data_IF_337167907591
#
_entry.id   IF_337167907591
#
_cell.length_a   1.000
_cell.length_b   1.000
_cell.length_c   1.000
_cell.angle_alpha   90.00
_cell.angle_beta   90.00
_cell.angle_gamma   90.00
#
_symmetry.space_group_name_H-M   'P 1'
#
loop_
_entity.id
_entity.type
_entity.pdbx_description
1 polymer ?
#
# COMPACT_ATOMS: atom_id res chain seq x y z
N UNK A 1 -5.69 -20.94 6.05
CA UNK A 1 -4.90 -20.58 5.52
C UNK A 1 -3.91 -20.78 4.94
N UNK A 2 -2.76 -20.96 3.84
CA UNK A 2 -1.93 -22.25 3.25
C UNK A 2 -0.34 -21.94 3.70
N UNK A 3 -0.31 -20.39 4.09
CA UNK A 3 0.70 -20.40 4.48
C UNK A 3 1.28 -19.66 5.62
N UNK A 4 1.88 -20.74 7.05
CA UNK A 4 1.87 -20.74 7.91
C UNK A 4 3.42 -19.79 8.92
N UNK A 5 3.31 -18.60 7.85
CA UNK A 5 4.27 -18.01 8.32
C UNK A 5 3.78 -16.92 9.42
N UNK A 6 4.17 -17.56 10.57
CA UNK A 6 4.94 -16.89 11.57
C UNK A 6 4.93 -15.13 11.70
N UNK A 7 4.71 -14.31 11.01
CA UNK A 7 4.51 -12.83 11.20
C UNK A 7 3.31 -12.38 10.19
N UNK A 8 3.44 -10.79 9.91
CA UNK A 8 2.49 -10.52 9.19
C UNK A 8 3.21 -9.57 7.52
N UNK A 9 4.71 -9.81 7.67
CA UNK A 9 5.17 -9.53 6.46
C UNK A 9 6.64 -10.25 6.22
N UNK A 10 7.12 -10.42 5.45
CA UNK A 10 8.53 -11.38 5.22
C UNK A 10 9.77 -10.72 4.77
N UNK A 11 9.60 -9.55 4.13
CA UNK A 11 10.28 -9.22 2.89
C UNK A 11 10.33 -9.89 1.84
N UNK A 12 9.78 -11.32 1.46
CA UNK A 12 10.38 -12.11 0.88
C UNK A 12 10.40 -11.49 -1.07
N UNK A 13 11.15 -11.38 -2.17
CA UNK A 13 10.99 -11.37 -3.38
C UNK A 13 9.64 -11.02 -3.63
N UNK A 14 8.57 -11.39 -3.89
CA UNK A 14 6.96 -11.56 -4.35
C UNK A 14 6.71 -10.69 -3.55
N UNK A 15 6.44 -10.76 -2.41
CA UNK A 15 6.17 -9.16 -1.46
C UNK A 15 6.74 -8.15 -1.69
N UNK A 16 8.01 -7.93 -1.80
CA UNK A 16 8.72 -6.50 -2.18
C UNK A 16 8.45 -6.27 -3.86
N UNK A 17 8.28 -7.22 -4.15
CA UNK A 17 7.77 -6.96 -5.87
C UNK A 17 6.33 -6.37 -6.12
N UNK A 18 5.93 -6.76 -5.12
CA UNK A 18 4.06 -6.12 -5.57
C UNK A 18 3.99 -4.91 -4.49
N UNK A 19 5.48 -4.50 -3.48
CA UNK A 19 4.91 -3.30 -3.01
C UNK A 19 5.58 -2.44 -2.97
N UNK A 20 6.67 -2.36 -4.52
CA UNK A 20 7.34 -0.95 -4.76
C UNK A 20 6.51 0.02 -5.63
N UNK A 21 5.78 -0.80 -6.56
CA UNK A 21 4.63 -0.05 -7.45
C UNK A 21 3.68 0.42 -6.59
N UNK A 22 3.17 -0.14 -4.92
CA UNK A 22 2.67 1.27 -3.83
C UNK A 22 3.49 2.10 -3.24
N UNK A 23 4.62 1.96 -3.00
CA UNK A 23 4.88 3.52 -3.10
C UNK A 23 5.47 4.38 -4.05
N UNK A 24 6.10 4.27 -5.28
CA UNK A 24 6.42 5.24 -6.19
C UNK A 24 4.81 5.95 -6.67
N UNK A 25 3.96 4.80 -6.80
CA UNK A 25 2.68 5.24 -6.72
C UNK A 25 1.47 5.78 -5.87
N UNK A 26 2.04 5.93 -4.47
CA UNK A 26 1.58 7.43 -3.58
C UNK A 26 2.58 8.44 -3.21
N UNK A 27 3.67 7.88 -4.22
CA UNK A 27 4.68 9.76 -4.37
C UNK A 27 4.05 10.14 -5.60
N UNK A 28 3.42 9.37 -6.79
CA UNK A 28 2.94 9.57 -8.04
C UNK A 28 1.76 10.60 -7.64
N UNK A 29 0.13 10.17 -6.83
CA UNK A 29 -0.76 10.22 -6.45
C UNK A 29 -0.13 12.25 -6.02
N UNK A 30 0.85 12.33 -4.70
CA UNK A 30 1.43 13.55 -4.18
C UNK A 30 1.88 14.67 -5.06
N UNK A 31 2.58 14.16 -5.95
CA UNK A 31 2.87 14.87 -6.81
C UNK A 31 2.10 15.19 -8.22
N UNK A 32 1.22 14.69 -8.48
CA UNK A 32 -0.46 14.86 -9.16
C UNK A 32 -1.25 16.05 -8.47
N UNK A 33 -1.07 15.75 -7.14
CA UNK A 33 -1.90 16.89 -5.97
C UNK A 33 -1.34 18.27 -6.49
N UNK A 34 0.37 18.11 -6.46
CA UNK A 34 1.36 19.60 -6.79
C UNK A 34 0.66 20.11 -8.31
N UNK A 35 1.34 19.24 -9.01
CA UNK A 35 1.04 19.54 -10.51
C UNK A 35 -0.59 20.19 -10.84
N UNK A 36 -2.07 19.61 -10.13
CA UNK A 36 -3.25 20.29 -10.75
C UNK A 36 -3.00 21.55 -9.80
N UNK A 37 -2.30 22.24 -8.71
CA UNK A 37 -2.38 22.58 -7.97
C UNK A 37 -1.87 24.08 -8.27
N UNK A 38 -0.71 23.33 -8.53
CA UNK A 38 0.75 24.75 -8.73
C UNK A 38 1.44 24.86 -10.13
N UNK A 39 0.44 23.55 -11.48
CA UNK A 39 1.81 23.50 -12.45
C UNK A 39 2.69 23.14 -11.98
N UNK A 40 3.54 23.33 -10.85
CA UNK A 40 4.91 22.10 -11.01
C UNK A 40 4.80 21.00 -10.74
N UNK A 41 6.58 20.38 -10.73
CA UNK A 41 6.19 18.56 -10.97
C UNK A 41 6.16 18.06 -12.32
N UNK A 42 5.13 18.88 -13.25
CA UNK A 42 4.93 17.75 -14.71
C UNK A 42 5.70 16.76 -14.95
N UNK A 43 7.13 17.23 -15.13
CA UNK A 43 7.95 16.28 -15.50
C UNK A 43 8.15 14.94 -14.82
N UNK A 44 8.42 15.38 -12.98
CA UNK A 44 8.67 14.55 -12.03
C UNK A 44 7.32 13.86 -12.30
N UNK A 45 6.40 14.01 -12.21
CA UNK A 45 4.82 13.38 -12.25
C UNK A 45 4.81 11.89 -13.40
N UNK A 46 5.26 12.85 -14.64
CA UNK A 46 4.99 11.78 -15.74
C UNK A 46 6.17 10.87 -15.52
N UNK A 47 7.92 11.07 -14.80
CA UNK A 47 8.83 9.68 -14.40
C UNK A 47 8.13 9.07 -13.59
N UNK A 48 7.36 8.95 -12.43
CA UNK A 48 7.15 8.87 -11.59
C UNK A 48 5.49 7.58 -12.12
N UNK A 49 5.01 7.87 -12.79
CA UNK A 49 3.74 7.55 -13.89
C UNK A 49 4.39 6.05 -14.52
N UNK A 50 5.31 6.80 -15.08
CA UNK A 50 6.51 5.60 -16.15
C UNK A 50 7.13 4.53 -15.47
N UNK A 51 7.81 4.85 -14.17
CA UNK A 51 8.17 3.85 -13.60
C UNK A 51 7.34 3.39 -12.57
N UNK A 52 6.16 3.98 -11.85
CA UNK A 52 5.26 2.70 -11.42
C UNK A 52 4.65 1.99 -12.23
N UNK A 53 4.29 2.04 -13.06
CA UNK A 53 4.30 1.35 -14.41
C UNK A 53 4.93 0.53 -14.85
N UNK A 54 6.25 0.65 -14.99
CA UNK A 54 7.23 -0.34 -15.46
C UNK A 54 7.20 -1.46 -14.24
N UNK A 55 7.50 -1.03 -12.97
CA UNK A 55 7.41 -1.69 -11.66
C UNK A 55 6.56 -2.52 -11.39
N UNK A 56 5.26 -2.37 -11.79
CA UNK A 56 4.39 -3.10 -11.92
C UNK A 56 4.33 -4.47 -13.00
N UNK A 57 4.99 -4.22 -14.04
CA UNK A 57 5.16 -5.06 -15.17
C UNK A 57 6.73 -5.84 -14.51
N UNK A 58 7.72 -5.27 -13.89
CA UNK A 58 8.75 -5.74 -13.08
C UNK A 58 8.28 -7.15 -11.91
N UNK A 59 7.24 -6.61 -11.30
CA UNK A 59 7.36 -7.65 -10.56
C UNK A 59 6.01 -8.90 -11.03
N UNK A 60 5.51 -8.64 -12.42
CA UNK A 60 5.05 -9.86 -13.38
C UNK A 60 5.79 -10.43 -13.89
N UNK A 61 7.06 -10.35 -14.09
CA UNK A 61 8.45 -11.12 -14.12
C UNK A 61 9.11 -11.63 -13.33
N UNK A 62 9.38 -10.56 -12.42
CA UNK A 62 9.52 -11.61 -11.21
C UNK A 62 9.25 -12.43 -10.27
N UNK A 63 7.69 -12.85 -10.45
CA UNK A 63 6.89 -13.58 -10.13
C UNK A 63 6.66 -15.23 -10.95
N UNK A 64 6.79 -14.65 -12.18
CA UNK A 64 6.67 -15.75 -12.99
C UNK A 64 7.65 -16.16 -13.99
N UNK A 65 8.84 -15.51 -14.10
CA UNK A 65 9.78 -15.85 -14.51
C UNK A 65 10.33 -17.36 -14.37
N UNK A 66 10.44 -17.84 -12.82
CA UNK A 66 10.77 -18.79 -12.22
C UNK A 66 12.63 -17.79 -12.15
N UNK A 67 12.89 -17.13 -12.37
CA UNK A 67 14.52 -16.26 -11.66
C UNK A 67 14.16 -16.43 -10.95
N UNK A 68 13.57 -16.28 -9.71
CA UNK A 68 13.57 -15.87 -8.03
C UNK A 68 12.77 -17.62 -7.45
N UNK A 69 13.76 -17.85 -6.49
CA UNK A 69 13.07 -18.72 -5.55
C UNK A 69 11.89 -18.04 -4.63
N UNK A 70 10.85 -18.01 -4.56
CA UNK A 70 9.94 -17.71 -3.74
C UNK A 70 8.65 -18.75 -3.12
N UNK A 71 8.23 -18.72 -2.11
CA UNK A 71 7.01 -19.46 -1.99
C UNK A 71 5.83 -18.91 -2.12
N UNK A 72 6.23 -17.66 -2.80
CA UNK A 72 4.51 -17.22 -3.15
C UNK A 72 4.71 -17.27 -4.85
N UNK A 73 5.90 -18.25 -5.07
CA UNK A 73 5.89 -17.90 -7.04
C UNK A 73 5.03 -18.65 -7.74
N UNK A 74 4.44 -18.29 -7.86
CA UNK A 74 3.21 -19.35 -9.32
C UNK A 74 3.44 -19.61 -10.78
N UNK A 75 3.25 -20.59 -11.30
CA UNK A 75 3.88 -21.42 -12.08
C UNK A 75 4.57 -20.98 -12.98
N UNK A 76 6.07 -21.17 -12.96
CA UNK A 76 7.11 -21.39 -13.35
C UNK A 76 7.69 -21.48 -14.78
N UNK A 77 7.31 -20.67 -15.84
CA UNK A 77 7.56 -20.76 -17.18
C UNK A 77 8.34 -19.97 -17.98
N UNK A 78 9.99 -20.56 -18.01
CA UNK A 78 11.11 -20.27 -18.74
C UNK A 78 10.48 -19.23 -20.10
N UNK A 79 9.65 -19.98 -20.85
CA UNK A 79 9.45 -19.27 -22.26
C UNK A 79 8.60 -18.23 -22.10
N UNK A 80 7.42 -17.97 -20.86
CA UNK A 80 6.93 -17.27 -20.60
C UNK A 80 7.43 -15.61 -19.91
N UNK A 81 8.80 -16.24 -19.42
CA UNK A 81 9.46 -15.27 -19.06
C UNK A 81 10.28 -14.40 -19.71
N UNK A 82 10.73 -15.17 -21.36
CA UNK A 82 11.26 -14.43 -21.69
C UNK A 82 10.39 -13.35 -22.91
N UNK A 83 9.16 -13.53 -22.59
CA UNK A 83 7.95 -12.74 -23.24
C UNK A 83 8.01 -11.38 -22.64
N UNK A 84 7.73 -11.79 -21.00
CA UNK A 84 7.20 -10.77 -20.34
C UNK A 84 8.78 -9.63 -20.33
N UNK A 85 9.77 -10.39 -19.83
CA UNK A 85 10.97 -9.65 -20.03
C UNK A 85 11.43 -9.03 -21.52
N UNK A 86 10.84 -9.42 -22.68
CA UNK A 86 10.99 -8.64 -24.11
C UNK A 86 9.78 -7.50 -23.65
N UNK A 87 8.71 -7.76 -23.40
CA UNK A 87 7.59 -6.83 -23.01
C UNK A 87 8.28 -5.50 -22.22
N UNK A 88 9.10 -5.85 -20.88
CA UNK A 88 9.43 -5.01 -20.16
C UNK A 88 10.35 -4.10 -20.47
N UNK A 89 11.34 -4.62 -21.39
CA UNK A 89 12.48 -3.55 -22.11
C UNK A 89 11.74 -2.59 -23.01
N UNK A 90 10.81 -3.26 -24.04
CA UNK A 90 10.38 -2.25 -24.76
C UNK A 90 9.22 -1.29 -24.12
N UNK A 91 8.84 -1.72 -23.29
CA UNK A 91 8.20 -0.46 -22.56
C UNK A 91 9.12 0.19 -21.50
N UNK A 92 9.86 0.16 -20.51
CA UNK A 92 10.57 1.04 -19.89
C UNK A 92 11.69 1.26 -20.83
N UNK A 93 12.35 0.69 -22.31
CA UNK A 93 13.17 1.98 -22.68
C UNK A 93 12.08 2.56 -23.77
N UNK A 94 11.37 2.03 -24.41
CA UNK A 94 10.63 3.38 -24.97
C UNK A 94 9.81 4.39 -24.61
N UNK A 95 9.23 3.71 -23.03
CA UNK A 95 8.82 5.28 -22.41
C UNK A 95 9.69 6.15 -21.78
N UNK A 96 10.91 5.51 -21.32
CA UNK A 96 11.91 6.30 -20.85
C UNK A 96 12.84 6.91 -22.26
N UNK A 97 12.85 6.34 -22.81
CA UNK A 97 12.88 7.64 -24.12
C UNK A 97 12.22 8.55 -24.71
N UNK A 98 10.83 7.89 -24.67
CA UNK A 98 10.12 9.11 -25.00
C UNK A 98 9.91 10.05 -23.73
N UNK A 99 10.14 10.13 -22.69
CA UNK A 99 10.28 11.17 -22.01
C UNK A 99 11.35 11.67 -21.89
N UNK A 100 12.22 11.29 -22.24
CA UNK A 100 14.11 12.14 -22.54
C UNK A 100 13.74 12.98 -23.44
N UNK A 101 12.98 12.43 -25.01
CA UNK A 101 12.88 13.08 -26.06
C UNK A 101 12.05 14.71 -25.78
N UNK A 102 11.43 14.07 -24.83
CA UNK A 102 9.94 14.91 -24.58
C UNK A 102 10.69 16.04 -23.64
N UNK A 103 11.21 15.84 -22.80
CA UNK A 103 11.40 16.38 -21.22
C UNK A 103 12.01 17.57 -21.55
N UNK A 104 12.49 18.38 -22.57
CA UNK A 104 12.57 20.04 -22.93
C UNK A 104 11.12 20.30 -22.97
N UNK A 105 10.15 19.83 -23.30
CA UNK A 105 8.85 20.44 -23.78
C UNK A 105 8.14 20.54 -22.21
N UNK A 106 8.49 19.68 -21.41
CA UNK A 106 8.04 19.99 -20.03
C UNK A 106 8.53 20.71 -18.80
N UNK A 107 9.75 20.99 -19.64
CA UNK A 107 10.51 22.44 -18.54
C UNK A 107 9.38 23.96 -19.02
N UNK A 108 9.94 24.53 -17.01
CA UNK A 108 8.94 25.72 -17.42
C UNK A 108 7.77 26.44 -17.41
N UNK A 109 6.84 25.64 -16.48
CA UNK A 109 5.15 26.75 -16.21
C UNK A 109 5.17 26.66 -14.69
N UNK A 110 6.18 25.99 -13.41
CA UNK A 110 5.54 26.18 -12.28
C UNK A 110 6.52 27.17 -11.33
N UNK A 111 5.53 27.84 -10.78
CA UNK A 111 5.81 29.36 -9.53
C UNK A 111 6.75 28.34 -8.65
N UNK A 112 7.75 29.78 -8.64
CA UNK A 112 8.68 29.21 -7.27
C UNK A 112 7.87 28.83 -5.93
N UNK A 113 8.85 28.29 -5.37
CA UNK A 113 8.34 28.11 -4.10
C UNK A 113 9.82 28.15 -2.83
N UNK A 114 9.47 28.06 -1.65
CA UNK A 114 10.54 28.18 -0.88
C UNK A 114 10.88 26.87 -0.38
N UNK A 115 12.35 26.66 0.61
CA UNK A 115 12.59 25.86 1.33
C UNK A 115 11.31 24.86 2.23
N UNK A 116 10.58 25.71 2.69
CA UNK A 116 10.19 25.26 3.54
C UNK A 116 8.49 25.83 2.67
N UNK A 117 7.67 25.30 2.49
CA UNK A 117 6.38 25.18 1.91
C UNK A 117 5.73 23.59 1.59
N UNK A 118 4.61 23.89 1.41
CA UNK A 118 3.73 22.19 0.76
C UNK A 118 4.45 21.98 -0.18
N UNK A 119 4.78 22.41 -0.93
CA UNK A 119 5.36 22.00 -2.48
C UNK A 119 6.72 21.32 -1.92
N UNK A 120 7.58 22.09 -0.97
CA UNK A 120 8.57 21.33 -0.95
C UNK A 120 8.69 19.76 0.50
N UNK A 121 7.37 19.84 0.98
CA UNK A 121 7.54 18.53 2.11
C UNK A 121 7.12 17.67 1.15
N UNK A 122 5.64 18.30 0.24
CA UNK A 122 5.40 16.53 -0.82
C UNK A 122 6.66 16.40 -1.52
N UNK A 123 7.76 17.07 -2.44
CA UNK A 123 8.67 16.82 -2.86
C UNK A 123 9.33 16.08 -2.16
N UNK A 124 10.15 16.45 -0.85
CA UNK A 124 10.87 15.69 0.08
C UNK A 124 10.24 14.00 0.15
N UNK A 125 8.66 13.95 0.61
CA UNK A 125 8.18 12.87 1.18
C UNK A 125 8.78 12.21 -0.18
N UNK A 126 8.03 12.86 -1.54
CA UNK A 126 8.39 12.36 -3.37
C UNK A 126 9.88 11.09 -3.00
N UNK A 127 10.50 11.99 -2.60
CA UNK A 127 11.53 11.30 -2.75
C UNK A 127 12.53 10.12 -2.13
N UNK A 128 11.54 11.10 -0.37
CA UNK A 128 12.01 9.83 0.38
C UNK A 128 11.39 8.28 0.06
N UNK A 129 10.15 8.54 -0.84
CA UNK A 129 9.21 7.20 -1.05
C UNK A 129 10.23 6.59 -2.39
N UNK A 130 10.76 7.22 -3.30
CA UNK A 130 11.30 7.34 -4.24
C UNK A 130 13.11 6.11 -4.09
N UNK A 131 13.26 6.43 -2.74
CA UNK A 131 14.43 6.17 -1.74
C UNK A 131 14.29 4.52 -1.58
N UNK A 132 13.09 4.51 -0.46
CA UNK A 132 12.65 3.23 0.21
C UNK A 132 12.70 2.35 -1.31
N UNK A 133 11.48 2.81 -2.27
CA UNK A 133 11.47 2.10 -3.26
C UNK A 133 12.82 1.07 -3.75
N UNK A 134 13.62 2.50 -4.11
CA UNK A 134 15.31 2.09 -4.45
C UNK A 134 16.06 0.85 -3.82
N UNK A 135 15.64 1.15 -2.52
CA UNK A 135 17.04 0.26 -1.25
C UNK A 135 16.36 -0.89 -1.38
N UNK A 136 14.70 -1.12 -1.20
CA UNK A 136 13.81 -2.57 -1.29
C UNK A 136 14.37 -2.94 -3.19
N UNK A 137 14.23 -2.29 -4.20
CA UNK A 137 14.21 -2.67 -5.57
C UNK A 137 15.96 -3.71 -5.15
N UNK A 138 16.99 -2.68 -4.49
CA UNK A 138 18.39 -3.35 -4.49
C UNK A 138 18.41 -4.20 -4.06
N UNK A 139 17.99 -4.76 -2.77
CA UNK A 139 17.67 -5.73 -2.11
C UNK A 139 17.36 -7.16 -2.47
N UNK A 140 16.14 -6.64 -3.46
CA UNK A 140 15.56 -7.68 -4.18
C UNK A 140 16.46 -8.26 -4.91
N UNK A 141 16.72 -7.18 -6.29
CA UNK A 141 17.23 -7.39 -7.28
C UNK A 141 19.11 -8.01 -7.14
N UNK A 142 19.50 -7.53 -5.96
CA UNK A 142 21.20 -7.71 -5.59
C UNK A 142 21.41 -9.52 -6.07
N UNK A 143 20.51 -10.07 -5.18
CA UNK A 143 21.09 -11.59 -5.62
C UNK A 143 21.11 -11.60 -6.41
N UNK A 144 19.82 -11.54 -7.09
CA UNK A 144 20.20 -11.98 -8.79
C UNK A 144 20.90 -11.74 -10.04
N UNK A 145 20.92 -10.20 -9.82
CA UNK A 145 22.46 -9.77 -10.11
C UNK A 145 23.62 -10.79 -10.02
N UNK A 146 23.61 -11.12 -8.83
CA UNK A 146 25.15 -11.99 -8.30
C UNK A 146 25.17 -13.24 -9.47
N UNK A 147 24.12 -13.90 -9.23
CA UNK A 147 23.66 -15.53 -10.02
C UNK A 147 23.71 -15.14 -11.21
N UNK A 148 23.08 -14.10 -11.85
CA UNK A 148 23.26 -13.61 -13.73
C UNK A 148 25.16 -13.73 -13.57
N UNK A 149 26.00 -12.82 -12.66
CA UNK A 149 27.30 -12.68 -13.00
C UNK A 149 28.01 -14.12 -12.43
N UNK A 150 27.34 -15.18 -12.64
CA UNK A 150 28.26 -16.11 -11.98
C UNK A 150 28.89 -16.18 -10.30
N UNK A 151 28.79 -15.15 -9.72
CA UNK A 151 29.00 -14.58 -8.58
C UNK A 151 28.87 -15.41 -7.01
N UNK A 152 28.07 -16.19 -7.26
CA UNK A 152 27.27 -16.83 -6.53
C UNK A 152 26.03 -16.75 -5.44
N UNK A 153 25.74 -17.44 -4.74
CA UNK A 153 24.12 -17.09 -4.39
C UNK A 153 23.93 -16.70 -3.08
N UNK A 154 23.34 -15.52 -2.97
CA UNK A 154 23.41 -14.54 -1.53
C UNK A 154 21.98 -14.64 -1.51
N UNK A 155 21.67 -14.67 -0.46
CA UNK A 155 20.03 -14.30 0.50
C UNK A 155 20.14 -12.68 1.09
N UNK A 156 18.73 -12.00 0.92
CA UNK A 156 18.76 -10.53 1.30
C UNK A 156 17.85 -11.21 2.35
N UNK A 157 17.84 -11.09 3.31
CA UNK A 157 16.50 -11.40 4.32
C UNK A 157 16.12 -9.99 5.32
N UNK A 158 14.72 -9.93 5.99
CA UNK A 158 14.32 -8.91 6.76
C UNK A 158 15.33 -8.20 7.51
N UNK A 159 16.55 -8.70 8.52
CA UNK A 159 17.12 -7.31 8.72
C UNK A 159 17.53 -6.26 7.92
N UNK A 160 18.44 -6.67 6.44
CA UNK A 160 18.50 -5.28 5.77
C UNK A 160 17.46 -4.42 5.29
N UNK A 161 15.92 -5.10 4.86
CA UNK A 161 15.15 -4.55 4.57
C UNK A 161 14.45 -3.55 5.47
N UNK A 162 14.55 -4.29 7.01
CA UNK A 162 14.57 -3.15 8.08
C UNK A 162 15.62 -1.95 8.34
N UNK A 163 16.78 -2.52 8.37
CA UNK A 163 17.65 -1.14 8.56
C UNK A 163 17.20 -0.15 7.49
N UNK A 164 16.99 -0.19 5.98
CA UNK A 164 16.85 0.23 5.16
C UNK A 164 15.70 1.46 5.33
N UNK A 165 14.70 0.24 5.27
CA UNK A 165 13.09 0.99 4.88
C UNK A 165 12.79 1.99 5.77
N UNK A 166 13.30 1.96 7.44
CA UNK A 166 12.86 2.57 8.71
C UNK A 166 13.38 4.17 8.94
N UNK A 167 14.77 4.07 8.82
CA UNK A 167 14.90 5.65 8.62
C UNK A 167 14.25 6.26 7.17
N UNK A 168 14.10 6.13 6.33
CA UNK A 168 13.47 6.34 5.03
C UNK A 168 12.11 6.60 5.33
N UNK A 169 11.61 5.75 5.54
CA UNK A 169 10.21 6.22 5.99
C UNK A 169 9.43 6.84 7.34
N UNK A 170 10.26 6.47 8.22
CA UNK A 170 10.00 7.35 9.65
C UNK A 170 10.02 9.03 9.84
N UNK A 171 10.97 9.61 8.83
CA UNK A 171 10.53 10.94 8.17
C UNK A 171 9.64 11.09 7.64
N UNK A 172 9.30 10.19 6.18
CA UNK A 172 7.55 10.45 5.46
C UNK A 172 6.41 10.61 6.38
N UNK A 173 6.48 9.50 7.36
CA UNK A 173 5.58 9.72 8.20
C UNK A 173 5.24 10.78 9.01
N UNK A 174 6.60 11.38 9.38
CA UNK A 174 6.87 12.32 10.27
C UNK A 174 5.78 13.64 9.44
N UNK A 175 6.56 13.95 7.98
CA UNK A 175 6.08 14.83 6.88
C UNK A 175 4.75 15.05 6.99
N UNK A 176 3.91 13.49 6.66
CA UNK A 176 2.16 13.32 6.34
C UNK A 176 1.60 14.54 7.73
N UNK A 177 2.27 14.63 9.00
CA UNK A 177 1.26 15.04 9.74
C UNK A 177 1.42 16.60 9.74
N UNK A 178 2.75 17.01 9.19
CA UNK A 178 3.16 18.73 8.93
C UNK A 178 2.64 19.14 7.71
N UNK A 179 2.63 18.47 6.11
CA UNK A 179 2.59 18.59 4.88
C UNK A 179 0.89 19.08 4.80
N UNK A 180 -0.12 18.60 5.26
CA UNK A 180 -1.17 19.00 4.87
C UNK A 180 -1.63 20.74 5.66
N UNK A 181 -1.06 20.62 6.70
CA UNK A 181 -1.04 21.93 7.63
C UNK A 181 -0.15 22.86 6.78
N UNK A 182 0.45 22.90 6.57
CA UNK A 182 1.64 23.69 5.70
C UNK A 182 1.33 24.42 4.66
N UNK A 183 1.71 26.00 4.49
CA UNK A 183 0.85 26.88 3.49
C UNK A 183 1.63 26.48 1.99
N UNK A 184 0.77 26.54 1.02
CA UNK A 184 1.72 26.61 -0.36
C UNK A 184 2.16 28.02 -0.46
N UNK A 185 3.60 27.81 -1.89
CA UNK A 185 4.54 28.40 -1.49
C UNK A 185 5.74 29.07 -0.64
N UNK A 186 4.81 29.46 0.57
CA UNK A 186 6.18 29.69 1.85
C UNK A 186 4.98 29.47 2.81
N UNK A 187 5.81 28.60 3.81
CA UNK A 187 5.09 28.50 5.16
C UNK A 187 6.52 29.00 6.03
N UNK A 188 5.65 29.27 7.29
CA UNK A 188 6.82 29.99 8.17
C UNK A 188 6.47 28.47 9.50
N UNK A 189 7.95 28.75 10.03
CA UNK A 189 8.34 27.57 11.11
C UNK A 189 7.64 27.89 12.65
N UNK A 190 7.72 28.86 12.97
CA UNK A 190 7.64 29.28 14.08
C UNK A 190 5.95 29.18 14.10
N UNK A 191 5.11 29.43 13.12
CA UNK A 191 3.70 29.67 12.83
C UNK A 191 3.35 27.48 12.61
N UNK A 192 4.02 27.45 12.52
CA UNK A 192 3.80 25.58 12.09
C UNK A 192 4.18 25.02 13.47
N UNK A 193 5.03 25.48 13.81
CA UNK A 193 5.24 24.74 15.57
C UNK A 193 4.15 25.13 16.75
N UNK A 194 3.66 26.53 16.53
CA UNK A 194 2.80 26.89 17.65
C UNK A 194 1.61 26.58 17.25
N UNK A 195 1.20 25.79 16.15
CA UNK A 195 -0.01 25.05 15.54
C UNK A 195 -0.24 23.77 15.79
N UNK A 196 1.50 23.07 15.49
CA UNK A 196 1.80 21.26 15.90
C UNK A 196 1.54 21.38 17.48
N UNK A 197 2.25 22.20 18.41
CA UNK A 197 2.98 22.04 19.32
C UNK A 197 2.01 20.99 20.45
N UNK A 198 0.52 20.68 20.34
CA UNK A 198 -0.29 20.41 21.25
C UNK A 198 -0.35 18.73 20.69
N UNK A 199 -0.34 18.95 18.91
CA UNK A 199 -0.68 17.17 18.79
C UNK A 199 1.03 16.51 18.97
N UNK A 200 1.83 17.43 18.75
CA UNK A 200 3.70 16.97 19.01
C UNK A 200 3.49 17.09 20.45
N UNK A 201 3.21 17.12 21.71
CA UNK A 201 3.22 17.03 22.94
C UNK A 201 2.36 15.78 23.01
N UNK A 202 0.90 15.84 22.82
CA UNK A 202 -0.01 13.98 22.84
C UNK A 202 0.94 13.39 22.40
N UNK A 203 1.63 13.35 21.40
CA UNK A 203 1.53 12.09 20.53
C UNK A 203 3.51 11.66 21.13
N UNK A 204 3.82 12.62 22.14
CA UNK A 204 5.18 12.05 23.01
C UNK A 204 4.76 11.79 24.33
N UNK A 205 3.60 12.59 25.03
CA UNK A 205 2.69 11.16 26.29
C UNK A 205 2.54 10.25 26.22
N UNK A 206 1.36 10.32 24.83
CA UNK A 206 0.39 9.01 24.67
C UNK A 206 1.73 7.78 23.98
N UNK A 207 2.56 8.36 23.64
CA UNK A 207 4.02 7.09 23.24
C UNK A 207 4.75 6.55 23.92
N UNK A 208 4.36 7.53 25.35
CA UNK A 208 5.55 7.37 26.67
C UNK A 208 4.43 6.22 27.54
N UNK A 209 3.23 6.69 27.26
CA UNK A 209 2.45 6.18 28.36
C UNK A 209 1.83 4.56 27.96
N UNK A 210 1.45 4.51 26.85
CA UNK A 210 0.83 3.19 25.99
C UNK A 210 1.29 2.02 26.48
N UNK A 211 2.91 1.86 25.84
CA UNK A 211 3.74 0.61 25.77
C UNK A 211 3.53 0.75 27.36
N UNK A 212 3.86 0.83 28.45
CA UNK A 212 3.54 0.50 29.75
C UNK A 212 2.27 -0.13 29.93
N UNK A 213 0.81 0.00 29.36
CA UNK A 213 -0.27 -0.40 29.71
C UNK A 213 -0.70 -1.81 28.94
N UNK A 214 0.71 -1.52 27.78
CA UNK A 214 0.28 -2.94 26.75
C UNK A 214 1.32 -4.12 27.28
N UNK A 215 2.11 -3.92 28.30
CA UNK A 215 2.84 -5.04 29.02
C UNK A 215 4.26 -4.54 28.89
N UNK A 216 4.85 -4.09 28.09
CA UNK A 216 6.81 -4.16 28.28
C UNK A 216 7.00 -2.47 27.83
N UNK A 217 7.65 -1.62 27.97
CA UNK A 217 8.24 -0.46 27.21
C UNK A 217 9.34 -1.11 26.35
N UNK A 218 8.93 -0.21 25.57
CA UNK A 218 10.28 -0.48 23.93
C UNK A 218 10.10 0.98 23.01
N UNK A 219 11.47 1.27 23.25
CA UNK A 219 12.05 2.47 21.95
C UNK A 219 11.72 2.52 21.10
N UNK A 220 11.44 1.23 20.52
CA UNK A 220 10.66 1.44 18.55
C UNK A 220 9.68 1.33 18.74
N UNK A 221 9.13 0.36 20.03
CA UNK A 221 7.29 0.82 19.65
C UNK A 221 6.81 2.18 20.39
N UNK A 222 7.73 2.53 21.39
CA UNK A 222 7.48 3.89 21.60
C UNK A 222 7.52 4.80 20.26
N UNK A 223 8.18 5.02 19.63
CA UNK A 223 8.78 5.64 18.41
C UNK A 223 7.49 5.41 17.44
N UNK A 224 7.11 4.33 17.08
CA UNK A 224 5.97 3.91 16.06
C UNK A 224 4.76 4.65 16.35
N UNK A 225 4.24 4.05 17.59
CA UNK A 225 3.37 4.79 18.22
C UNK A 225 3.42 6.72 18.63
N UNK A 226 4.31 6.96 18.79
CA UNK A 226 4.60 8.65 18.49
C UNK A 226 4.44 8.91 17.09
N UNK A 227 4.49 8.16 16.15
CA UNK A 227 4.38 8.71 14.96
C UNK A 227 3.04 8.34 14.05
N UNK A 228 2.52 7.34 14.72
CA UNK A 228 0.88 6.94 14.76
C UNK A 228 0.04 8.33 15.11
N UNK A 229 0.40 8.66 16.72
CA UNK A 229 -0.61 9.14 17.44
C UNK A 229 -0.27 10.56 16.72
N UNK A 230 1.16 11.16 16.14
CA UNK A 230 1.00 12.47 15.55
C UNK A 230 0.32 12.50 14.59
N UNK A 231 0.25 11.41 13.03
CA UNK A 231 -0.38 11.61 12.15
C UNK A 231 -1.91 11.48 12.55
N UNK A 232 -2.40 11.13 13.75
CA UNK A 232 -3.54 10.74 13.43
C UNK A 232 -4.17 12.67 14.66
N UNK A 233 -3.29 13.05 15.41
CA UNK A 233 -3.27 14.29 16.03
C UNK A 233 -3.33 15.52 14.84
N UNK A 234 -2.65 15.07 14.28
CA UNK A 234 -1.89 17.02 13.32
C UNK A 234 -3.79 16.45 12.16
N UNK A 235 -3.99 14.81 11.62
CA UNK A 235 -4.86 14.96 10.74
C UNK A 235 -6.39 15.50 11.91
N UNK A 236 -6.22 15.31 12.98
CA UNK A 236 -7.38 16.02 13.87
C UNK A 236 -7.35 17.35 14.21
N UNK A 237 -6.21 18.16 13.71
CA UNK A 237 -5.93 19.63 13.75
C UNK A 237 -6.16 20.24 12.39
N UNK A 238 -5.98 19.57 11.29
CA UNK A 238 -6.02 19.89 10.20
C UNK A 238 -7.42 19.85 9.56
N UNK A 239 -8.08 18.93 10.19
CA UNK A 239 -9.74 18.96 9.84
C UNK A 239 -10.64 20.54 11.00
N UNK A 240 -10.36 20.39 12.22
CA UNK A 240 -10.11 21.13 12.62
C UNK A 240 -10.04 22.69 12.60
N UNK A 241 -8.89 23.26 12.27
CA UNK A 241 -8.55 24.23 11.63
C UNK A 241 -9.79 24.18 10.38
N UNK A 242 -10.04 23.70 9.46
CA UNK A 242 -10.69 23.87 8.32
C UNK A 242 -12.45 24.13 9.26
N UNK A 243 -12.55 23.41 9.92
CA UNK A 243 -14.22 23.42 10.65
C UNK A 243 -14.32 25.25 10.92
N UNK A 244 -13.23 25.40 11.68
CA UNK A 244 -13.12 27.15 12.45
C UNK A 244 -13.49 27.82 11.23
N UNK A 245 -12.98 27.59 10.03
CA UNK A 245 -12.75 28.68 9.17
C UNK A 245 -13.81 28.45 8.05
N UNK A 246 -14.83 27.63 8.54
CA UNK A 246 -16.49 27.50 7.75
C UNK A 246 -17.17 28.87 8.45
N UNK A 247 -17.57 29.64 7.90
CA UNK A 247 -17.96 30.88 8.64
C UNK A 247 -18.81 30.96 9.67
N UNK A 248 -18.45 31.92 10.80
CA UNK A 248 -18.92 31.53 12.15
C UNK A 248 -20.28 31.68 11.90
N UNK A 249 -21.22 32.35 11.25
CA UNK A 249 -22.44 32.15 11.09
C UNK A 249 -22.84 30.36 10.52
N UNK A 250 -22.41 29.86 10.12
CA UNK A 250 -22.95 28.63 9.45
C UNK A 250 -23.66 27.97 10.53
N UNK A 251 -24.34 27.08 10.62
CA UNK A 251 -24.72 26.17 10.80
C UNK A 251 -23.91 25.00 11.39
N UNK A 252 -23.86 24.37 12.62
CA UNK A 252 -22.47 23.50 12.53
C UNK A 252 -22.69 22.43 11.50
N UNK A 253 -23.97 21.51 11.05
CA UNK A 253 -23.81 20.94 10.07
C UNK A 253 -23.77 21.58 8.81
N UNK A 254 -24.04 22.67 8.26
CA UNK A 254 -23.42 23.50 6.97
C UNK A 254 -21.77 23.49 7.21
N UNK A 255 -20.99 23.57 7.69
CA UNK A 255 -19.52 23.48 8.30
C UNK A 255 -18.85 22.88 8.29
N UNK A 256 -19.56 21.54 8.34
CA UNK A 256 -18.87 19.69 8.09
C UNK A 256 -19.92 19.56 7.24
N UNK A 257 -20.23 20.06 6.60
CA UNK A 257 -20.90 19.45 4.91
C UNK A 257 -20.38 20.61 3.98
N UNK A 258 -19.11 21.74 4.11
CA UNK A 258 -18.03 22.78 3.36
C UNK A 258 -17.16 22.63 2.84
N UNK A 259 -16.24 21.80 3.60
CA UNK A 259 -14.92 21.21 2.66
C UNK A 259 -15.86 19.71 2.02
N UNK A 260 -14.45 20.25 0.78
CA UNK A 260 -14.56 19.18 -0.35
C UNK A 260 -14.58 17.79 -0.09
N UNK A 261 -15.16 16.59 -0.54
CA UNK A 261 -14.63 15.27 -0.65
C UNK A 261 -13.09 14.77 -0.91
N UNK A 262 -12.48 15.60 -1.50
CA UNK A 262 -10.97 15.59 -1.20
C UNK A 262 -10.51 15.18 -0.19
N UNK A 263 -10.86 16.52 0.36
CA UNK A 263 -10.12 17.40 1.93
C UNK A 263 -10.28 16.22 2.95
N UNK A 264 -11.49 15.85 3.16
CA UNK A 264 -11.94 14.64 4.01
C UNK A 264 -11.30 13.06 3.44
N UNK A 265 -11.74 12.68 2.27
CA UNK A 265 -11.07 11.58 1.38
C UNK A 265 -9.13 11.48 1.95
N UNK A 266 -8.62 12.61 1.81
CA UNK A 266 -7.28 13.01 2.75
C UNK A 266 -7.42 12.49 3.64
N UNK A 267 -7.88 13.20 4.95
CA UNK A 267 -7.69 13.38 6.31
C UNK A 267 -8.27 11.68 6.62
N UNK A 268 -9.68 10.96 5.87
CA UNK A 268 -9.29 9.40 6.17
C UNK A 268 -7.78 8.55 5.73
N UNK A 269 -7.82 9.03 4.28
CA UNK A 269 -6.30 8.31 3.81
C UNK A 269 -4.66 8.34 4.75
N UNK A 270 -4.89 9.57 5.08
CA UNK A 270 -4.04 9.47 6.59
C UNK A 270 -3.90 8.80 7.66
N UNK A 271 -5.92 9.17 8.49
CA UNK A 271 -6.03 8.33 9.38
C UNK A 271 -5.55 6.64 9.47
N UNK A 272 -5.69 6.38 8.03
CA UNK A 272 -6.01 4.93 7.86
C UNK A 272 -4.24 4.72 8.06
N UNK A 273 -3.19 5.36 7.69
CA UNK A 273 -1.67 4.86 7.47
C UNK A 273 -1.65 5.08 9.39
N UNK A 274 -2.22 5.94 10.51
CA UNK A 274 -1.93 5.54 11.23
C UNK A 274 -2.76 4.55 12.08
N UNK A 275 -3.78 4.27 11.55
CA UNK A 275 -3.95 2.50 12.02
C UNK A 275 -3.11 1.94 12.10
N UNK A 276 -2.85 1.63 10.29
CA UNK A 276 -1.55 0.77 9.74
C UNK A 276 -0.44 1.05 10.68
N UNK A 277 -0.07 2.12 10.97
CA UNK A 277 1.04 1.92 11.65
C UNK A 277 1.42 1.24 13.03
N UNK A 278 0.12 1.37 13.72
CA UNK A 278 -0.51 1.06 15.31
C UNK A 278 -0.60 -0.08 15.00
N UNK A 279 -1.02 -0.91 13.56
CA UNK A 279 -0.98 -2.52 13.34
C UNK A 279 0.41 -2.81 13.95
N UNK A 280 1.03 -2.72 12.76
CA UNK A 280 2.49 -2.96 12.55
C UNK A 280 3.36 -3.13 13.52
N UNK A 281 3.51 -1.38 14.50
CA UNK A 281 4.48 -1.63 15.83
C UNK A 281 4.11 -2.49 16.47
N UNK A 282 2.58 -2.65 16.70
CA UNK A 282 1.75 -3.55 18.07
C UNK A 282 2.22 -4.98 18.07
N UNK A 283 2.04 -5.79 16.92
CA UNK A 283 2.27 -6.68 16.20
C UNK A 283 3.99 -7.33 16.45
N UNK A 284 4.74 -6.60 15.44
CA UNK A 284 5.94 -6.39 15.72
C UNK A 284 6.67 -6.55 17.08
N UNK A 285 6.30 -5.58 17.54
CA UNK A 285 6.87 -5.48 19.36
C UNK A 285 6.48 -6.43 20.24
N UNK A 286 5.12 -6.57 20.30
CA UNK A 286 4.30 -7.65 21.53
C UNK A 286 3.67 -8.65 20.52
N UNK A 287 4.01 -9.61 19.33
CA UNK A 287 4.18 -10.92 19.21
C UNK A 287 4.36 -12.10 20.23
N UNK A 288 3.69 -12.79 20.26
CA UNK A 288 4.84 -14.19 21.44
C UNK A 288 4.21 -15.17 20.35
N UNK A 289 5.59 -16.27 20.45
CA UNK A 289 5.20 -17.66 19.60
C UNK A 289 5.92 -18.68 20.72
N UNK A 290 5.28 -19.81 20.55
CA UNK A 290 6.27 -21.06 21.17
C UNK A 290 5.54 -21.86 19.95
N UNK A 291 6.55 -22.63 20.11
CA UNK A 291 7.07 -23.79 19.19
C UNK A 291 7.49 -25.22 20.19
N UNK A 292 6.22 -25.79 20.47
CA UNK A 292 6.38 -26.92 21.46
C UNK A 292 5.83 -28.36 20.53
N UNK A 293 6.64 -29.41 21.72
CA UNK A 293 6.22 -30.61 21.26
C UNK A 293 4.73 -30.61 22.17
N UNK A 294 3.51 -31.53 21.49
CA UNK A 294 2.43 -31.78 22.27
C UNK A 294 1.94 -33.31 22.13
N UNK A 295 1.75 -33.85 22.84
CA UNK A 295 1.02 -35.23 22.93
C UNK A 295 -0.46 -34.89 23.48
N UNK A 296 -1.76 -35.79 23.08
CA UNK A 296 -3.16 -35.32 23.51
C UNK A 296 -3.20 -35.42 25.26
N UNK A 297 -3.58 -33.94 25.58
CA UNK A 297 -4.00 -33.64 27.41
C UNK A 297 -2.94 -32.51 27.39
N UNK A 298 -1.48 -32.31 26.52
CA UNK A 298 -0.97 -31.19 26.85
C UNK A 298 -1.65 -30.23 26.48
N UNK A 299 -0.73 -28.84 27.81
CA UNK A 299 -1.11 -27.64 27.47
C UNK A 299 -0.12 -26.44 27.38
N UNK A 300 -0.60 -25.82 26.61
CA UNK A 300 0.35 -24.43 26.35
C UNK A 300 -0.11 -22.69 26.76
N UNK A 301 0.63 -22.56 26.94
CA UNK A 301 -0.12 -20.79 27.83
C UNK A 301 0.89 -19.78 26.89
N UNK A 302 0.14 -19.10 26.38
CA UNK A 302 0.59 -18.03 25.23
C UNK A 302 -0.43 -16.74 25.16
N UNK A 303 -0.20 -15.58 25.84
CA UNK A 303 -0.75 -14.33 25.98
C UNK A 303 -2.17 -14.31 26.86
N UNK A 304 -1.59 -15.04 27.65
CA UNK A 304 -2.99 -15.14 28.33
C UNK A 304 -4.00 -16.34 28.20
N UNK A 305 -3.90 -16.81 26.98
CA UNK A 305 -4.50 -18.15 27.10
C UNK A 305 -4.16 -19.69 27.10
N UNK A 306 -4.59 -20.64 27.45
CA UNK A 306 -4.39 -22.09 27.59
C UNK A 306 -4.81 -22.58 26.36
N UNK A 307 -4.04 -23.16 25.70
CA UNK A 307 -4.67 -24.43 24.33
C UNK A 307 -4.05 -25.17 24.96
N UNK A 308 -5.23 -26.21 24.97
CA UNK A 308 -5.15 -27.82 24.99
C UNK A 308 -4.96 -28.70 24.13
N UNK A 309 -4.12 -28.99 23.01
CA UNK A 309 -4.30 -30.13 22.81
C UNK A 309 -5.06 -31.52 22.70
N UNK A 310 -5.81 -32.07 21.98
CA UNK A 310 -6.84 -32.74 22.25
C UNK A 310 -6.47 -33.98 21.46
N UNK A 311 -5.53 -34.41 20.24
CA UNK A 311 -4.86 -34.99 19.21
C UNK A 311 -5.01 -34.24 18.14
N UNK A 312 -5.11 -35.47 17.25
CA UNK A 312 -4.87 -35.31 15.30
C UNK A 312 -5.60 -36.48 14.76
N UNK A 313 -6.38 -35.99 14.06
CA UNK A 313 -6.81 -37.06 13.04
C UNK A 313 -6.89 -36.69 11.40
N UNK A 314 -6.56 -37.76 10.84
CA UNK A 314 -6.48 -37.74 9.42
C UNK A 314 -7.89 -37.04 9.06
N UNK A 315 -7.67 -36.68 7.81
CA UNK A 315 -8.51 -36.44 6.87
C UNK A 315 -8.51 -36.43 5.24
N UNK A 316 -9.57 -37.12 4.75
CA UNK A 316 -9.31 -36.96 2.98
C UNK A 316 -10.11 -35.85 2.82
N UNK A 317 -9.47 -34.92 1.54
CA UNK A 317 -9.93 -33.78 1.01
C UNK A 317 -9.80 -34.10 -0.46
N UNK A 318 -10.46 -33.26 -1.32
CA UNK A 318 -10.48 -33.51 -2.41
C UNK A 318 -9.35 -34.10 -3.55
N UNK A 319 -8.35 -33.50 -3.24
CA UNK A 319 -6.93 -33.77 -3.72
C UNK A 319 -6.00 -33.80 -3.18
N UNK A 320 -6.25 -34.12 -1.59
CA UNK A 320 -5.02 -33.95 -0.67
C UNK A 320 -5.12 -34.91 0.38
N UNK A 321 -4.57 -35.46 1.53
CA UNK A 321 -4.64 -36.02 2.53
C UNK A 321 -4.40 -34.84 3.90
N UNK A 322 -4.84 -34.80 4.99
CA UNK A 322 -4.41 -33.99 5.99
C UNK A 322 -4.17 -34.73 7.12
N UNK A 323 -3.32 -34.33 7.90
CA UNK A 323 -3.84 -34.75 9.45
C UNK A 323 -4.24 -33.19 10.05
N UNK A 324 -5.05 -33.36 10.73
CA UNK A 324 -5.58 -32.04 11.20
C UNK A 324 -5.57 -31.94 12.92
N UNK A 325 -4.94 -31.47 13.56
CA UNK A 325 -5.09 -30.93 15.19
C UNK A 325 -6.44 -30.36 15.23
N UNK A 326 -6.43 -30.98 16.82
CA UNK A 326 -7.58 -29.86 17.22
C UNK A 326 -7.17 -29.23 19.08
N UNK A 327 -6.89 -28.21 18.86
CA UNK A 327 -6.79 -26.91 19.98
C UNK A 327 -7.61 -26.58 20.56
N UNK A 328 -8.40 -26.90 21.93
CA UNK A 328 -9.00 -26.27 22.53
C UNK A 328 -8.39 -24.90 23.30
N UNK A 329 -9.31 -23.65 23.07
CA UNK A 329 -8.78 -22.57 23.67
C UNK A 329 -9.40 -22.04 24.54
N UNK A 330 -8.91 -21.77 26.12
CA UNK A 330 -9.85 -21.03 26.65
C UNK A 330 -8.66 -20.20 27.76
N UNK A 331 -9.50 -19.20 27.87
CA UNK A 331 -9.00 -18.09 28.88
C UNK A 331 -9.44 -17.98 30.37
N UNK A 332 -9.45 -17.77 31.42
CA UNK A 332 -9.40 -17.89 32.74
C UNK A 332 -10.49 -19.03 32.74
N UNK A 333 -10.39 -20.07 32.69
CA UNK A 333 -10.95 -21.55 32.44
C UNK A 333 -12.21 -21.32 31.66
N UNK A 334 -12.86 -20.49 30.94
CA UNK A 334 -13.94 -20.65 30.15
C UNK A 334 -13.38 -21.33 28.67
N UNK A 335 -14.09 -21.40 27.99
CA UNK A 335 -13.59 -22.22 26.76
C UNK A 335 -14.03 -20.66 25.64
N UNK A 336 -13.08 -20.60 24.78
CA UNK A 336 -12.93 -19.13 24.15
C UNK A 336 -13.52 -19.35 22.97
N UNK A 337 -12.71 -20.51 22.40
CA UNK A 337 -12.71 -21.22 20.83
C UNK A 337 -12.45 -22.24 20.62
N UNK A 338 -11.74 -23.20 19.34
CA UNK A 338 -10.91 -24.01 18.74
C UNK A 338 -10.15 -23.97 17.35
N UNK A 339 -9.22 -24.39 17.86
CA UNK A 339 -8.66 -23.96 16.71
C UNK A 339 -8.56 -25.40 15.96
N UNK A 340 -8.39 -25.62 14.63
CA UNK A 340 -7.94 -26.48 13.88
C UNK A 340 -7.10 -26.81 12.66
N UNK A 341 -5.95 -26.55 13.23
CA UNK A 341 -4.90 -26.12 11.98
C UNK A 341 -4.77 -27.65 11.35
N UNK A 342 -4.50 -27.45 9.93
CA UNK A 342 -4.17 -29.08 9.55
C UNK A 342 -2.76 -29.16 8.71
N UNK A 343 -2.07 -30.13 8.49
CA UNK A 343 -1.08 -30.40 7.51
C UNK A 343 -1.65 -31.62 6.44
N UNK A 344 -1.12 -30.84 5.26
CA UNK A 344 -1.85 -31.17 4.04
C UNK A 344 -0.93 -31.69 3.28
N UNK A 345 -1.16 -32.62 2.64
CA UNK A 345 -0.06 -33.55 1.18
C UNK A 345 -0.81 -33.31 0.22
N UNK A 346 -0.78 -32.64 -1.10
CA UNK A 346 -1.70 -32.82 -2.23
C UNK A 346 -0.93 -33.83 -3.12
N UNK A 347 -2.05 -34.62 -3.91
CA UNK A 347 -1.38 -35.63 -4.99
C UNK A 347 -0.64 -34.61 -6.15
N UNK A 348 -0.69 -33.61 -5.65
CA UNK A 348 0.58 -32.85 -7.20
C UNK A 348 1.76 -32.24 -6.87
N UNK A 349 1.51 -32.46 -5.30
CA UNK A 349 3.04 -31.19 -4.87
C UNK A 349 3.91 -32.85 -4.17
N UNK A 350 5.26 -32.44 -3.86
CA UNK A 350 5.93 -33.33 -2.99
C UNK A 350 6.02 -33.43 -1.80
N UNK A 351 6.35 -32.21 -1.36
CA UNK A 351 6.19 -31.09 0.47
C UNK A 351 4.57 -31.24 0.54
N UNK A 352 4.26 -31.52 1.95
CA UNK A 352 3.05 -30.52 2.46
C UNK A 352 3.00 -29.32 3.26
N UNK A 353 2.09 -28.55 3.16
CA UNK A 353 1.55 -27.93 3.17
C UNK A 353 1.25 -27.93 4.79
N UNK A 354 1.32 -26.28 5.38
CA UNK A 354 0.71 -26.69 6.88
C UNK A 354 -0.45 -25.16 6.56
N UNK A 355 -1.95 -25.91 6.94
CA UNK A 355 -2.99 -24.86 7.19
C UNK A 355 -3.07 -24.38 8.48
N UNK A 356 -2.93 -23.23 8.56
CA UNK A 356 -2.95 -22.36 10.03
C UNK A 356 -4.60 -22.35 10.33
N UNK A 357 -4.80 -22.57 11.62
CA UNK A 357 -5.89 -22.04 12.24
C UNK A 357 -5.80 -21.05 12.84
N UNK A 358 -6.82 -19.69 12.67
CA UNK A 358 -6.22 -18.31 13.05
C UNK A 358 -8.20 -18.06 14.01
N UNK A 359 -8.14 -17.71 14.82
CA UNK A 359 -8.85 -16.91 15.96
C UNK A 359 -8.29 -15.58 15.91
N UNK A 360 -9.34 -14.70 14.76
CA UNK A 360 -8.96 -13.30 14.55
C UNK A 360 -10.21 -12.24 15.20
N UNK A 361 -9.61 -11.60 15.91
CA UNK A 361 -10.11 -10.63 17.13
C UNK A 361 -9.45 -9.32 16.79
N UNK A 362 -10.81 -8.31 17.65
CA UNK A 362 -10.19 -6.54 16.87
C UNK A 362 -9.16 -6.25 17.76
N UNK A 363 -8.35 -6.94 18.73
CA UNK A 363 -6.94 -6.61 19.69
C UNK A 363 -6.12 -7.43 19.31
N UNK A 364 -6.39 -8.63 18.73
CA UNK A 364 -5.33 -9.72 19.34
C UNK A 364 -6.08 -11.00 18.33
N UNK A 365 -4.96 -11.39 17.52
CA UNK A 365 -5.42 -13.11 16.81
C UNK A 365 -4.64 -13.84 17.42
N UNK A 366 -5.16 -15.10 17.93
CA UNK A 366 -4.72 -16.26 17.87
C UNK A 366 -3.93 -17.31 16.81
N UNK A 367 -2.78 -17.72 16.31
CA UNK A 367 -2.41 -18.68 15.48
C UNK A 367 -2.12 -19.98 15.91
N UNK A 368 -2.50 -20.82 15.20
CA UNK A 368 -2.34 -22.27 15.85
C UNK A 368 -1.62 -23.22 14.24
N UNK A 369 -0.49 -23.82 14.13
CA UNK A 369 0.25 -24.37 13.18
C UNK A 369 0.79 -25.53 13.48
N UNK A 370 0.22 -27.07 12.86
CA UNK A 370 0.83 -28.33 13.06
C UNK A 370 1.94 -28.08 12.30
N UNK A 371 2.89 -28.81 12.97
CA UNK A 371 4.11 -29.60 12.56
C UNK A 371 4.02 -31.02 12.21
N UNK A 372 5.61 -31.28 11.82
CA UNK A 372 5.94 -32.38 11.90
C UNK A 372 5.42 -33.44 13.39
N UNK A 373 5.30 -34.50 12.45
CA UNK A 373 5.08 -35.94 13.92
C UNK A 373 6.40 -36.11 14.30
N UNK A 374 6.92 -36.13 15.82
CA UNK A 374 7.77 -36.39 16.37
C UNK A 374 7.71 -37.90 16.26
N UNK A 375 6.53 -38.85 16.55
CA UNK A 375 6.46 -40.15 16.83
C UNK A 375 4.47 -40.54 16.85
N UNK A 376 4.43 -41.39 16.82
CA UNK A 376 2.60 -41.66 17.13
C UNK A 376 2.12 -40.84 17.62
N UNK A 377 2.19 -40.66 18.91
CA UNK A 377 1.23 -39.39 19.24
C UNK A 377 1.45 -38.11 19.40
N UNK A 378 3.01 -37.90 19.47
CA UNK A 378 3.90 -36.35 19.45
C UNK A 378 3.54 -36.00 18.52
N UNK A 379 3.83 -34.24 18.19
CA UNK A 379 3.37 -33.17 17.09
C UNK A 379 4.51 -32.41 17.59
N UNK A 380 4.70 -31.51 16.93
CA UNK A 380 5.59 -30.23 16.70
C UNK A 380 4.54 -29.12 16.47
N UNK A 381 3.72 -28.30 17.49
CA UNK A 381 2.89 -27.41 17.52
C UNK A 381 3.28 -26.04 17.65
N UNK A 382 2.82 -25.07 16.82
CA UNK A 382 3.20 -23.57 16.92
C UNK A 382 2.12 -23.15 16.95
N UNK A 383 1.99 -22.31 18.10
CA UNK A 383 1.23 -21.44 18.86
C UNK A 383 1.74 -19.93 18.77
N UNK A 384 1.12 -19.25 18.36
CA UNK A 384 1.33 -17.97 18.19
C UNK A 384 0.15 -16.64 18.76
N UNK A 385 0.47 -15.80 19.64
CA UNK A 385 -0.20 -14.63 19.97
C UNK A 385 -0.09 -13.16 19.06
N UNK A 386 -0.73 -12.88 18.16
CA UNK A 386 -0.57 -11.30 17.39
C UNK A 386 -1.38 -10.54 17.66
N UNK A 387 -0.96 -9.45 18.68
CA UNK A 387 -1.70 -8.20 18.87
C UNK A 387 -1.69 -7.40 17.53
N UNK A 388 -3.27 -7.57 17.29
CA UNK A 388 -3.89 -5.86 16.39
C UNK A 388 -3.38 -6.33 14.94
N UNK A 389 -3.17 -7.00 14.44
CA UNK A 389 -3.37 -7.65 12.83
C UNK A 389 -4.15 -7.23 11.98
N UNK A 390 -5.71 -7.49 12.77
CA UNK A 390 -6.58 -6.42 11.78
C UNK A 390 -6.61 -5.24 11.46
N UNK A 391 -5.84 -4.51 12.51
CA UNK A 391 -5.46 -3.26 12.22
C UNK A 391 -4.58 -2.68 11.26
N UNK A 392 -3.63 -3.50 10.51
CA UNK A 392 -3.19 -3.43 9.50
C UNK A 392 -4.14 -3.50 7.87
N UNK A 393 -4.81 -4.25 7.91
CA UNK A 393 -5.98 -4.62 7.35
C UNK A 393 -7.02 -3.41 7.36
N UNK A 394 -7.41 -2.48 8.50
CA UNK A 394 -8.19 -1.75 8.72
C UNK A 394 -7.99 -0.19 8.17
N UNK A 395 -6.37 -0.10 8.30
CA UNK A 395 -5.50 0.97 7.72
C UNK A 395 -5.68 1.36 6.18
N UNK A 396 -5.13 -0.01 5.64
CA UNK A 396 -5.50 -0.18 4.29
C UNK A 396 -6.68 0.14 3.44
N UNK A 397 -8.03 -0.60 4.74
CA UNK A 397 -9.24 -0.06 4.13
C UNK A 397 -9.86 1.10 3.98
N UNK A 398 -9.02 1.92 4.98
CA UNK A 398 -9.43 3.49 5.41
C UNK A 398 -8.71 4.13 4.40
N UNK A 399 -7.62 3.85 4.07
CA UNK A 399 -7.05 4.57 3.05
C UNK A 399 -7.63 3.95 1.47
N UNK A 400 -7.85 3.17 1.13
CA UNK A 400 -8.85 2.38 -0.04
C UNK A 400 -10.13 3.62 -0.23
N UNK A 401 -10.92 3.31 1.04
CA UNK A 401 -12.03 4.42 1.02
C UNK A 401 -12.00 6.25 0.96
N UNK A 402 -10.92 6.29 1.49
CA UNK A 402 -10.35 7.74 1.51
C UNK A 402 -9.83 8.47 0.28
N UNK A 403 -8.99 7.18 -0.65
CA UNK A 403 -8.86 7.29 -1.84
C UNK A 403 -10.72 7.29 -2.91
N UNK A 404 -11.40 6.62 -2.67
CA UNK A 404 -12.68 6.42 -3.20
C UNK A 404 -13.28 8.00 -2.96
N UNK A 405 -13.51 8.15 -1.73
CA UNK A 405 -13.93 9.52 -1.04
C UNK A 405 -13.51 10.19 -2.06
N UNK A 406 -11.84 10.86 -2.19
CA UNK A 406 -11.30 11.76 -2.61
C UNK A 406 -11.66 12.05 -4.41
N UNK A 407 -11.21 10.70 -5.14
CA UNK A 407 -12.11 10.24 -6.01
C UNK A 407 -13.82 11.10 -6.91
N UNK A 408 -14.34 11.05 -5.35
CA UNK A 408 -15.60 11.34 -5.67
C UNK A 408 -15.82 13.23 -6.02
N UNK A 409 -14.84 13.84 -5.77
CA UNK A 409 -14.68 15.13 -5.89
C UNK A 409 -15.41 15.79 -7.05
N UNK A 410 -16.18 16.97 -6.77
CA UNK A 410 -17.16 17.25 -7.96
C UNK A 410 -16.59 17.65 -9.15
N UNK A 411 -14.92 18.51 -8.54
CA UNK A 411 -13.89 19.21 -9.74
C UNK A 411 -13.52 18.06 -10.45
N UNK A 412 -13.78 16.79 -10.51
CA UNK A 412 -13.55 15.28 -11.55
C UNK A 412 -14.75 15.25 -12.52
N UNK A 413 -16.18 15.60 -12.06
CA UNK A 413 -17.33 15.66 -12.94
C UNK A 413 -17.45 17.22 -13.63
N UNK A 414 -16.73 18.31 -13.22
CA UNK A 414 -16.98 19.75 -14.01
C UNK A 414 -15.94 19.49 -15.14
N UNK A 415 -14.47 19.19 -14.83
CA UNK A 415 -13.79 18.41 -15.71
C UNK A 415 -14.47 17.74 -17.52
N UNK A 416 -15.03 16.73 -16.79
CA UNK A 416 -15.49 16.16 -17.68
C UNK A 416 -16.61 16.54 -18.47
N UNK A 417 -17.56 17.14 -18.10
CA UNK A 417 -18.39 18.01 -18.49
C UNK A 417 -18.04 18.89 -19.72
N UNK A 418 -16.72 19.78 -19.31
CA UNK A 418 -16.17 20.66 -19.80
C UNK A 418 -15.81 20.12 -20.97
N UNK A 419 -14.82 18.85 -21.07
CA UNK A 419 -14.80 18.35 -22.27
C UNK A 419 -15.30 17.75 -23.30
N UNK A 420 -16.53 17.26 -22.29
CA UNK A 420 -17.64 16.98 -23.36
C UNK A 420 -18.76 18.14 -24.21
N UNK A 421 -18.56 19.25 -23.63
CA UNK A 421 -19.25 20.30 -24.30
C UNK A 421 -18.32 21.06 -25.47
N UNK A 422 -16.79 21.09 -24.48
CA UNK A 422 -15.79 21.23 -25.71
C UNK A 422 -15.67 20.34 -27.14
N UNK A 423 -15.62 19.26 -26.46
CA UNK A 423 -16.27 18.06 -28.31
C UNK A 423 -17.20 18.16 -28.77
N UNK A 424 -18.07 18.47 -28.32
CA UNK A 424 -19.82 19.01 -29.05
C UNK A 424 -19.66 19.91 -29.63
N UNK A 425 -18.77 21.16 -28.98
CA UNK A 425 -18.83 22.28 -29.93
C UNK A 425 -17.98 22.48 -31.08
N UNK A 426 -16.74 21.29 -30.90
CA UNK A 426 -15.73 20.96 -32.08
C UNK A 426 -16.85 20.37 -33.39
N UNK A 427 -17.11 19.00 -32.60
CA UNK A 427 -18.05 18.11 -33.08
C UNK A 427 -19.31 19.00 -34.22
N UNK A 428 -19.86 19.84 -33.63
CA UNK A 428 -21.40 21.02 -34.56
C UNK A 428 -20.12 21.88 -35.24
N UNK A 429 -19.23 22.00 -35.00
CA UNK A 429 -18.25 23.06 -35.94
C UNK A 429 -17.99 22.63 -37.14
N UNK A 430 -17.54 21.39 -37.09
CA UNK A 430 -17.02 20.47 -38.21
C UNK A 430 -18.30 20.07 -39.29
N UNK A 431 -19.33 19.92 -38.38
CA UNK A 431 -20.72 19.59 -39.45
C UNK A 431 -21.07 20.99 -39.95
N UNK A 432 -21.04 22.32 -39.39
CA UNK A 432 -21.56 22.95 -40.22
C UNK A 432 -20.22 23.73 -41.10
N UNK A 433 -18.95 23.50 -40.88
CA UNK A 433 -17.60 23.71 -42.16
C UNK A 433 -18.15 22.98 -43.26
N UNK A 434 -19.04 21.98 -43.52
CA UNK A 434 -19.25 20.56 -44.32
C UNK A 434 -20.60 21.38 -45.14
N UNK A 435 -21.05 22.50 -45.61
CA UNK A 435 -22.18 22.61 -46.98
C UNK A 435 -21.42 23.61 -47.68
N UNK A 436 -20.13 22.92 -48.50
CA UNK A 436 -20.04 23.56 -49.96
C UNK A 436 -19.52 22.73 -50.93
N UNK A 437 -19.07 21.20 -50.97
CA UNK A 437 -19.14 20.16 -51.84
C UNK A 437 -20.33 19.58 -52.63
N UNK A 438 -21.76 19.56 -52.02
CA UNK A 438 -22.15 18.45 -52.80
C UNK A 438 -22.94 19.81 -53.40
N UNK A 439 -22.82 21.08 -54.10
CA UNK A 439 -24.14 21.80 -54.62
C UNK A 439 -23.68 22.07 -56.36
N UNK A 440 -22.42 21.44 -56.75
CA UNK A 440 -22.08 22.17 -57.66
C UNK A 440 -21.28 20.07 -58.81
N UNK A 441 -22.80 19.77 -58.81
CA UNK A 441 -23.07 18.75 -60.08
C UNK A 441 -24.46 18.79 -60.50
N UNK A 442 -25.20 19.69 -61.10
CA UNK A 442 -26.43 19.92 -61.93
C UNK A 442 -26.15 20.61 -62.92
N UNK A 443 -25.50 19.73 -64.14
CA UNK A 443 -25.63 20.72 -65.69
C UNK A 443 -26.54 20.34 -65.79
N UNK A 444 -27.65 21.81 -66.53
CA UNK A 444 -28.87 21.65 -67.83
C UNK A 444 -28.30 21.39 -68.79
N UNK A 445 -28.21 20.15 -69.12
CA UNK A 445 -28.48 19.65 -71.02
C UNK A 445 -29.27 20.87 -71.61
N UNK A 446 -29.00 22.06 -72.51
CA UNK A 446 -29.98 22.72 -73.36
C UNK A 446 -29.96 22.15 -74.70
N UNK A 447 -31.12 21.94 -75.70
CA UNK A 447 -31.39 20.92 -76.75
C UNK A 447 -31.76 22.43 -77.14
N UNK A 448 -31.43 22.37 -78.45
CA UNK A 448 -31.71 22.88 -80.20
C UNK A 448 -30.77 24.41 -80.03
N UNK A 449 -30.56 24.69 -81.54
CA UNK A 449 -31.40 24.42 -82.93
C UNK A 449 -30.27 24.42 -84.21
N UNK A 450 -30.65 24.14 -85.21
CA UNK A 450 -29.86 24.12 -86.33
C UNK A 450 -29.84 25.64 -87.27
N UNK A 451 -28.88 25.41 -88.33
CA UNK A 451 -28.54 26.28 -89.27
C UNK A 451 -27.47 27.27 -89.57
N UNK A 452 -26.81 27.07 -90.09
CA UNK A 452 -25.60 27.22 -91.22
C UNK A 452 -24.48 26.53 -92.30
#
# INVERSE_FOLDING_TARGET
YELGWGGWWFWDPVENSSFMPWLLGTALIHSLAVTEKRGSFRSWTVLLAIVTFVLSLMGTFLVRSGVLTSVHAFATDPARGVFILALLAIVSGGSLALFAWRAPQLRLRGGRFGMLSRESLLLTNNVLLAAATGTVMLGTLYPLALDALGLGKVSVGSPYFDAVFVPLIAPALFLIGVGPIARWKQASLPELAVRLRWAFAASVALALVLPFALGRWSPLVSFGLALAVWIAATSAVSVWDRLRQAGTGLSAWRRVADPSPAFYGMALAHLGVAVLVVGVTLVTGYETRKDVRMETGDTVEIGGYVLRFEGVAKESGPNYLADRATLQVMRSGRNVTTLRPSRRSYFSQQKPMSEAAIDSGFSRDLYATLGDALNATTWLVRVQHKPFVNWIWGGALLMALGGLFAASDRRYRLAVRGAREERHVAAVRDRQATPEIAARKITPRTREAENG
#
